data_IF_171449518271
#
_entry.id   IF_171449518271
#
_cell.length_a   1.000
_cell.length_b   1.000
_cell.length_c   1.000
_cell.angle_alpha   90.00
_cell.angle_beta   90.00
_cell.angle_gamma   90.00
#
_symmetry.space_group_name_H-M   'P 1'
#
loop_
_entity.id
_entity.type
_entity.pdbx_description
1 polymer ?
#
# COMPACT_ATOMS: atom_id res chain seq x y z
N UNK A 1 25.37 -30.64 -1.39
CA UNK A 1 23.80 -30.76 -1.24
C UNK A 1 23.34 -29.64 -2.26
N UNK A 2 22.34 -30.55 -2.82
CA UNK A 2 21.47 -29.72 -3.78
C UNK A 2 20.75 -28.87 -3.16
N UNK A 3 21.07 -27.44 -3.42
CA UNK A 3 20.00 -26.33 -2.83
C UNK A 3 18.82 -26.68 -3.29
N UNK A 4 17.76 -27.46 -2.46
CA UNK A 4 16.64 -27.63 -2.94
C UNK A 4 15.61 -26.07 -3.88
N UNK A 5 14.79 -26.04 -4.50
CA UNK A 5 14.40 -25.07 -5.18
C UNK A 5 13.33 -24.72 -4.67
N UNK A 6 13.39 -23.61 -3.54
CA UNK A 6 12.29 -22.92 -2.95
C UNK A 6 11.31 -22.24 -3.79
N UNK A 7 10.47 -22.87 -4.18
CA UNK A 7 9.17 -22.20 -4.63
C UNK A 7 8.63 -20.96 -4.09
N UNK A 8 8.58 -19.86 -4.26
CA UNK A 8 7.93 -18.56 -3.53
C UNK A 8 6.84 -18.75 -4.14
N UNK A 9 6.13 -18.60 -2.74
CA UNK A 9 4.39 -18.42 -3.52
C UNK A 9 4.07 -17.02 -3.27
N UNK A 10 5.01 -16.06 -2.69
CA UNK A 10 4.98 -14.50 -2.46
C UNK A 10 5.96 -13.65 -1.71
N UNK A 11 5.66 -12.68 -2.03
CA UNK A 11 6.92 -11.79 -2.24
C UNK A 11 6.31 -10.33 -0.89
N UNK A 12 7.06 -10.11 0.20
CA UNK A 12 6.55 -9.16 0.94
C UNK A 12 7.65 -7.99 1.17
N UNK A 13 7.64 -6.91 0.55
CA UNK A 13 8.45 -5.96 0.32
C UNK A 13 8.32 -4.76 1.28
N UNK A 14 9.49 -4.42 2.10
CA UNK A 14 8.97 -3.44 3.35
C UNK A 14 9.12 -2.34 2.63
N UNK A 15 8.48 -1.29 3.42
CA UNK A 15 8.58 0.49 2.94
C UNK A 15 9.96 1.11 2.86
N UNK A 16 10.68 0.82 3.52
CA UNK A 16 12.26 0.73 3.61
C UNK A 16 12.88 0.81 2.44
N UNK A 17 12.45 -0.49 1.59
CA UNK A 17 13.10 -0.93 0.04
C UNK A 17 12.51 -0.09 -0.67
N UNK A 18 11.62 0.73 -0.54
CA UNK A 18 10.85 1.22 -1.86
C UNK A 18 11.50 2.83 -1.56
N UNK A 19 11.57 3.01 -0.29
CA UNK A 19 12.02 4.88 0.44
C UNK A 19 13.66 5.34 -0.42
N UNK A 20 14.85 3.74 -0.29
CA UNK A 20 15.89 3.39 -0.09
C UNK A 20 15.88 3.07 -2.23
N UNK A 21 15.05 2.55 -2.80
CA UNK A 21 15.05 2.78 -4.60
C UNK A 21 14.66 4.29 -4.77
N UNK A 22 13.66 4.82 -3.98
CA UNK A 22 13.35 5.96 -5.02
C UNK A 22 14.43 6.75 -4.59
N UNK A 23 15.36 6.89 -3.37
CA UNK A 23 16.63 7.53 -2.87
C UNK A 23 17.67 7.58 -3.67
N UNK A 24 17.95 6.03 -4.11
CA UNK A 24 18.60 6.06 -5.07
C UNK A 24 18.29 6.24 -6.73
N UNK A 25 17.24 6.04 -7.31
CA UNK A 25 16.41 6.80 -8.64
C UNK A 25 16.50 8.50 -8.42
N UNK A 26 16.46 9.14 -7.68
CA UNK A 26 16.83 10.54 -7.16
C UNK A 26 18.48 11.32 -7.33
N UNK A 27 19.21 10.07 -7.01
CA UNK A 27 20.66 10.31 -6.89
C UNK A 27 21.01 10.05 -8.28
N UNK A 28 20.75 8.96 -8.98
CA UNK A 28 21.20 9.30 -10.13
C UNK A 28 20.62 9.96 -11.32
N UNK A 29 19.42 10.48 -11.12
CA UNK A 29 18.32 11.63 -11.90
C UNK A 29 19.38 13.00 -11.72
N UNK A 30 20.08 13.37 -10.16
CA UNK A 30 20.89 14.66 -10.44
C UNK A 30 22.02 14.53 -11.32
N UNK A 31 22.73 13.29 -11.37
CA UNK A 31 23.96 13.11 -12.41
C UNK A 31 23.66 13.63 -14.07
N UNK A 32 22.26 13.20 -14.14
CA UNK A 32 21.99 13.54 -15.68
C UNK A 32 21.96 12.42 -16.41
N UNK A 33 21.65 10.97 -15.43
CA UNK A 33 21.29 9.93 -16.30
C UNK A 33 20.24 9.55 -15.70
N UNK A 34 18.99 9.97 -16.32
CA UNK A 34 17.90 9.03 -16.11
C UNK A 34 17.39 7.64 -16.64
N UNK A 35 18.60 7.18 -16.21
CA UNK A 35 18.77 5.41 -16.72
C UNK A 35 17.78 4.34 -15.68
N UNK A 36 17.81 3.43 -16.08
CA UNK A 36 17.41 2.12 -15.21
C UNK A 36 18.48 2.00 -14.18
N UNK A 37 18.10 1.60 -12.94
CA UNK A 37 18.78 1.49 -11.67
C UNK A 37 18.07 -0.25 -11.58
N UNK A 38 19.99 -0.30 -11.22
CA UNK A 38 19.59 -1.99 -10.81
C UNK A 38 20.45 -1.96 -9.09
N UNK A 39 19.35 -2.69 -8.49
CA UNK A 39 20.52 -3.03 -7.12
C UNK A 39 19.90 -4.23 -6.52
N UNK A 40 20.57 -4.77 -5.46
CA UNK A 40 20.72 -5.96 -4.52
C UNK A 40 19.69 -6.49 -3.67
N UNK A 41 19.02 -7.12 -3.64
CA UNK A 41 17.94 -6.94 -2.38
C UNK A 41 18.19 -8.03 -1.24
N UNK A 42 18.23 -7.48 0.05
CA UNK A 42 18.65 -8.59 0.79
C UNK A 42 17.43 -8.84 1.98
N UNK A 43 17.16 -10.01 2.02
CA UNK A 43 16.16 -10.49 2.83
C UNK A 43 16.37 -11.67 3.47
N UNK A 44 15.07 -12.25 4.18
CA UNK A 44 15.16 -13.44 5.00
C UNK A 44 14.16 -14.54 4.42
N UNK A 45 14.01 -15.81 4.00
CA UNK A 45 13.08 -16.64 3.56
C UNK A 45 12.48 -16.57 4.98
N UNK A 46 11.08 -17.03 5.30
CA UNK A 46 10.23 -16.91 5.88
C UNK A 46 9.48 -18.30 6.01
N UNK A 47 9.17 -19.19 6.64
CA UNK A 47 8.63 -20.63 6.51
C UNK A 47 7.44 -20.39 5.19
N UNK A 48 6.74 -21.21 4.89
CA UNK A 48 5.79 -21.44 3.85
C UNK A 48 6.50 -20.79 2.60
N UNK A 49 7.66 -20.73 2.44
CA UNK A 49 7.89 -19.99 0.56
C UNK A 49 7.45 -18.68 0.60
N UNK A 50 7.30 -18.02 1.59
CA UNK A 50 7.30 -16.43 1.97
C UNK A 50 8.55 -15.29 2.19
N UNK A 51 8.78 -14.89 0.96
CA UNK A 51 10.07 -13.82 0.53
C UNK A 51 9.68 -12.34 1.28
N UNK A 52 10.88 -12.38 2.89
CA UNK A 52 10.42 -10.70 3.36
C UNK A 52 12.14 -10.49 2.89
N UNK A 53 11.45 -8.75 1.91
CA UNK A 53 12.88 -7.96 1.60
C UNK A 53 12.74 -7.03 2.06
N UNK A 54 13.95 -6.83 3.50
CA UNK A 54 13.95 -6.31 4.45
C UNK A 54 14.87 -4.66 4.19
N UNK A 55 15.83 -5.13 3.35
CA UNK A 55 16.90 -4.56 2.78
C UNK A 55 17.06 -4.59 1.29
N UNK A 56 17.87 -3.21 0.93
CA UNK A 56 18.70 -3.07 -1.01
C UNK A 56 19.42 -2.20 -0.62
N UNK A 57 20.12 -2.09 -1.09
CA UNK A 57 21.39 -1.98 -1.63
C UNK A 57 21.86 -1.63 -3.23
N UNK A 58 22.46 -0.07 -3.60
CA UNK A 58 22.61 0.00 -4.83
C UNK A 58 23.60 -0.47 -5.86
N UNK A 59 23.78 -0.97 -6.48
CA UNK A 59 24.66 -1.36 -7.33
C UNK A 59 25.34 -0.51 -8.58
N UNK A 60 26.40 -0.11 -8.61
CA UNK A 60 26.71 0.54 -9.67
C UNK A 60 26.39 0.15 -10.76
N UNK A 61 25.21 0.30 -12.16
CA UNK A 61 25.40 -0.40 -13.02
C UNK A 61 24.65 0.71 -14.30
N UNK A 62 25.18 0.64 -15.08
CA UNK A 62 25.55 1.49 -16.61
C UNK A 62 24.95 0.63 -17.94
N UNK A 63 24.04 0.48 -18.84
CA UNK A 63 23.86 -0.28 -19.58
C UNK A 63 23.45 1.18 -21.16
N UNK A 64 24.27 0.62 -22.36
CA UNK A 64 24.17 1.20 -23.24
C UNK A 64 22.87 1.75 -23.65
N UNK A 65 22.80 3.02 -24.09
CA UNK A 65 21.36 3.55 -24.79
C UNK A 65 21.02 3.13 -25.97
N UNK A 66 22.01 2.62 -26.92
CA UNK A 66 22.43 2.30 -28.20
C UNK A 66 22.12 0.90 -28.49
N UNK A 67 23.14 -0.14 -27.53
CA UNK A 67 23.15 -1.32 -27.57
C UNK A 67 22.69 -2.07 -26.27
N UNK A 68 21.35 -2.09 -25.92
CA UNK A 68 20.89 -2.92 -24.53
C UNK A 68 21.66 -3.95 -24.52
N UNK A 69 22.19 -5.02 -25.23
CA UNK A 69 23.18 -6.34 -25.08
C UNK A 69 24.06 -6.45 -24.12
N UNK A 70 24.78 -4.36 -24.35
CA UNK A 70 26.04 -4.10 -23.45
C UNK A 70 25.38 -3.83 -21.78
N UNK A 71 25.71 -3.63 -20.96
CA UNK A 71 25.57 -3.85 -19.58
C UNK A 71 26.67 -4.29 -18.87
N UNK A 72 26.93 -3.23 -17.71
CA UNK A 72 27.89 -3.28 -16.91
C UNK A 72 27.18 -3.49 -15.12
N UNK A 73 27.76 -4.64 -14.86
CA UNK A 73 27.72 -4.44 -12.97
C UNK A 73 29.11 -4.96 -12.40
N UNK A 74 29.24 -4.44 -11.37
CA UNK A 74 30.38 -4.03 -10.65
C UNK A 74 29.70 -5.50 -9.57
N UNK A 75 30.81 -6.77 -9.92
CA UNK A 75 30.81 -7.83 -9.19
C UNK A 75 31.33 -7.77 -7.93
N UNK A 76 32.62 -6.64 -7.90
CA UNK A 76 33.72 -6.62 -6.70
C UNK A 76 32.57 -5.72 -5.85
N UNK A 77 32.11 -5.07 -6.00
CA UNK A 77 31.24 -3.69 -5.03
C UNK A 77 30.32 -4.81 -4.17
N UNK A 78 29.21 -5.45 -5.31
CA UNK A 78 28.51 -6.60 -4.54
C UNK A 78 29.08 -7.41 -3.87
N UNK A 79 30.26 -8.00 -3.35
CA UNK A 79 30.87 -9.00 -2.42
C UNK A 79 31.06 -8.32 -1.49
N UNK A 80 31.87 -7.26 -1.36
CA UNK A 80 32.28 -6.09 -0.62
C UNK A 80 31.79 -5.97 0.36
N UNK A 81 30.14 -5.03 -0.04
CA UNK A 81 28.86 -4.54 0.59
C UNK A 81 28.23 -5.75 1.11
N UNK A 82 28.10 -7.10 0.65
CA UNK A 82 27.22 -7.76 1.25
C UNK A 82 28.24 -8.53 2.25
N UNK A 83 29.25 -8.51 1.86
CA UNK A 83 30.60 -9.05 3.28
C UNK A 83 30.80 -7.68 4.64
N UNK A 84 30.33 -6.32 4.30
CA UNK A 84 29.77 -5.30 5.17
C UNK A 84 28.60 -5.52 5.56
N UNK A 85 27.67 -5.92 4.84
CA UNK A 85 26.01 -6.39 5.68
C UNK A 85 25.78 -7.15 6.36
N UNK A 86 26.14 -8.44 5.64
CA UNK A 86 26.67 -9.32 6.82
C UNK A 86 27.55 -9.83 8.24
N UNK A 87 28.71 -8.58 7.94
CA UNK A 87 28.69 -8.42 9.70
C UNK A 87 28.07 -7.43 10.31
N UNK A 88 27.40 -6.51 10.14
CA UNK A 88 26.36 -6.01 10.50
C UNK A 88 25.10 -6.61 11.13
N UNK A 89 24.35 -7.26 9.88
CA UNK A 89 23.23 -8.57 10.62
C UNK A 89 23.26 -9.84 9.80
N UNK A 90 23.95 -10.64 10.29
CA UNK A 90 24.26 -12.18 9.79
C UNK A 90 22.70 -12.56 9.43
N UNK A 91 21.25 -12.06 9.62
CA UNK A 91 20.77 -12.75 9.22
C UNK A 91 20.05 -12.11 7.46
N UNK A 92 20.37 -11.80 6.98
CA UNK A 92 20.02 -11.04 5.90
C UNK A 92 20.85 -12.11 5.16
N UNK A 93 20.29 -12.36 3.93
CA UNK A 93 21.47 -12.91 2.80
C UNK A 93 20.39 -12.17 1.60
N UNK A 94 21.33 -12.17 0.66
CA UNK A 94 20.96 -11.89 -0.72
C UNK A 94 19.85 -12.48 -1.24
N UNK A 95 18.74 -12.33 -1.42
CA UNK A 95 17.44 -12.87 -2.30
C UNK A 95 16.94 -13.09 -3.65
N UNK A 96 17.64 -11.84 -3.69
CA UNK A 96 17.51 -11.40 -5.62
C UNK A 96 17.82 -9.91 -5.57
N UNK A 97 17.35 -9.39 -6.56
CA UNK A 97 17.71 -7.73 -7.29
C UNK A 97 16.18 -7.23 -7.52
N UNK A 98 16.75 -6.26 -7.83
CA UNK A 98 15.58 -5.05 -8.41
C UNK A 98 16.01 -4.14 -9.45
N UNK A 99 14.91 -3.93 -10.23
CA UNK A 99 15.63 -2.66 -10.93
C UNK A 99 14.27 -1.55 -10.94
N UNK A 100 14.21 -0.02 -11.45
CA UNK A 100 13.84 0.93 -11.59
C UNK A 100 13.43 0.92 -13.01
N UNK A 101 12.32 0.16 -13.57
CA UNK A 101 12.18 0.40 -14.93
C UNK A 101 10.34 -0.12 -14.99
N UNK A 102 9.42 0.41 -16.40
CA UNK A 102 8.03 0.38 -16.31
C UNK A 102 8.00 -0.96 -17.06
N UNK A 103 8.82 -1.69 -17.57
CA UNK A 103 9.25 -2.87 -18.57
C UNK A 103 10.05 -3.30 -18.87
N UNK A 104 9.65 -5.12 -18.19
CA UNK A 104 10.81 -5.79 -18.56
C UNK A 104 11.70 -5.26 -19.82
N UNK A 105 12.97 -5.92 -19.59
CA UNK A 105 13.52 -6.39 -20.60
C UNK A 105 14.19 -7.83 -21.24
N UNK A 106 14.79 -7.89 -22.33
CA UNK A 106 15.64 -9.01 -22.62
C UNK A 106 16.75 -8.75 -21.50
N UNK A 107 17.80 -8.05 -21.85
CA UNK A 107 18.51 -8.07 -20.88
C UNK A 107 18.62 -8.80 -19.42
N UNK A 108 17.12 -8.85 -18.96
CA UNK A 108 17.09 -9.24 -17.12
C UNK A 108 17.09 -10.41 -17.24
N UNK A 109 17.16 -11.35 -18.44
CA UNK A 109 17.42 -12.41 -18.14
C UNK A 109 18.76 -13.39 -17.82
N UNK A 110 19.56 -12.62 -18.82
CA UNK A 110 21.55 -12.37 -18.19
C UNK A 110 21.87 -12.01 -17.31
N UNK A 111 21.10 -10.48 -16.55
CA UNK A 111 21.48 -10.35 -15.37
C UNK A 111 20.94 -11.18 -14.27
N UNK A 112 20.19 -11.88 -14.20
CA UNK A 112 19.29 -12.49 -13.45
C UNK A 112 19.89 -14.24 -13.41
N UNK A 113 20.43 -14.33 -14.77
CA UNK A 113 21.45 -15.31 -14.39
C UNK A 113 22.77 -15.29 -13.96
N UNK A 114 23.05 -13.54 -13.93
CA UNK A 114 24.41 -13.75 -13.41
C UNK A 114 24.50 -12.98 -11.41
N UNK A 115 23.22 -13.25 -11.06
CA UNK A 115 22.92 -12.93 -9.52
C UNK A 115 22.31 -14.51 -9.41
N UNK A 116 22.01 -15.30 -10.37
CA UNK A 116 22.05 -16.59 -9.79
C UNK A 116 23.29 -17.58 -9.63
N UNK A 117 24.71 -17.19 -9.87
CA UNK A 117 25.92 -17.74 -9.10
C UNK A 117 25.80 -17.26 -7.63
N UNK A 118 25.17 -16.29 -7.23
CA UNK A 118 24.92 -15.96 -5.69
C UNK A 118 24.18 -16.27 -5.09
N UNK A 119 23.02 -16.57 -5.53
CA UNK A 119 21.45 -16.79 -4.87
C UNK A 119 20.89 -18.02 -6.21
N UNK A 120 20.33 -19.09 -5.84
CA UNK A 120 19.80 -19.89 -6.79
C UNK A 120 18.42 -19.53 -6.76
N UNK A 121 18.06 -18.78 -5.92
CA UNK A 121 16.61 -18.57 -5.73
C UNK A 121 16.16 -17.18 -6.14
N UNK A 122 17.13 -16.77 -7.22
CA UNK A 122 17.06 -15.01 -7.06
C UNK A 122 15.59 -14.68 -7.90
N UNK A 123 15.03 -13.35 -6.85
CA UNK A 123 13.46 -13.49 -7.55
C UNK A 123 13.82 -11.89 -8.04
N UNK A 124 13.34 -11.51 -9.49
CA UNK A 124 13.24 -9.82 -9.68
C UNK A 124 12.22 -9.08 -9.24
N UNK A 125 12.40 -8.22 -8.40
CA UNK A 125 11.39 -7.11 -8.19
C UNK A 125 11.51 -6.04 -9.34
N UNK A 126 10.78 -5.50 -9.69
CA UNK A 126 10.26 -4.56 -10.31
C UNK A 126 9.59 -3.23 -9.95
N UNK A 127 10.39 -1.94 -9.54
CA UNK A 127 9.65 -0.95 -8.49
C UNK A 127 9.48 0.46 -9.64
N UNK A 128 8.48 0.56 -9.55
CA UNK A 128 8.14 1.77 -10.15
C UNK A 128 8.83 3.56 -9.59
N UNK A 129 9.94 3.86 -10.12
CA UNK A 129 10.01 4.97 -9.39
C UNK A 129 9.40 6.41 -9.30
N UNK A 130 8.11 5.94 -10.39
CA UNK A 130 7.25 7.32 -10.68
C UNK A 130 6.09 6.74 -10.14
N UNK A 131 5.20 7.45 -9.36
CA UNK A 131 3.93 7.39 -8.51
C UNK A 131 2.99 7.07 -9.53
N UNK A 132 2.29 5.52 -9.97
CA UNK A 132 1.16 5.60 -10.58
C UNK A 132 0.14 6.02 -9.16
N UNK A 133 -1.39 6.28 -9.98
CA UNK A 133 -2.29 6.71 -9.45
C UNK A 133 -2.83 5.31 -8.45
N UNK A 134 -2.66 4.39 -9.15
CA UNK A 134 -3.52 3.03 -8.57
C UNK A 134 -2.25 1.74 -9.09
N UNK A 135 -2.37 1.35 -7.65
CA UNK A 135 -1.99 -0.37 -7.94
C UNK A 135 -0.55 -0.29 -6.60
N UNK A 136 -0.02 -1.31 -6.55
CA UNK A 136 1.20 -1.72 -6.11
C UNK A 136 1.61 -1.23 -6.77
N UNK A 137 2.89 -0.65 -6.55
CA UNK A 137 4.26 -0.03 -7.30
C UNK A 137 5.22 -1.04 -7.63
N UNK A 138 4.95 -2.48 -6.78
CA UNK A 138 5.60 -3.46 -6.94
C UNK A 138 5.25 -4.72 -7.71
N UNK A 139 6.26 -5.00 -8.81
CA UNK A 139 6.01 -6.16 -9.08
C UNK A 139 6.93 -7.40 -8.77
N UNK A 140 6.56 -8.56 -8.73
CA UNK A 140 7.87 -9.50 -8.20
C UNK A 140 7.57 -10.57 -9.33
N UNK A 141 8.95 -11.06 -9.65
CA UNK A 141 9.06 -12.28 -10.82
C UNK A 141 10.37 -13.14 -11.02
N UNK A 142 10.01 -14.15 -10.76
CA UNK A 142 10.68 -15.89 -11.02
C UNK A 142 11.02 -15.81 -12.23
N UNK A 143 12.45 -16.18 -12.19
CA UNK A 143 12.84 -17.00 -13.57
C UNK A 143 12.39 -18.70 -13.72
N UNK A 144 11.74 -19.17 -14.36
CA UNK A 144 11.30 -20.24 -14.96
C UNK A 144 11.98 -20.80 -15.95
N UNK A 145 12.22 -21.80 -16.19
CA UNK A 145 12.58 -22.62 -17.85
C UNK A 145 11.27 -23.30 -18.06
N UNK A 146 10.58 -22.66 -18.99
CA UNK A 146 9.03 -22.87 -19.62
C UNK A 146 9.57 -23.54 -20.64
N UNK A 147 9.01 -24.69 -21.10
CA UNK A 147 8.66 -25.69 -21.77
C UNK A 147 7.52 -25.03 -22.90
N UNK A 148 7.97 -24.81 -23.82
CA UNK A 148 6.82 -24.33 -24.98
C UNK A 148 6.21 -25.37 -25.33
N UNK A 149 4.81 -25.58 -25.87
CA UNK A 149 4.30 -27.24 -26.12
C UNK A 149 4.20 -26.77 -27.40
N UNK A 150 4.84 -25.68 -28.21
CA UNK A 150 4.96 -25.21 -29.27
C UNK A 150 6.05 -25.61 -30.28
N UNK A 151 6.77 -26.63 -29.50
CA UNK A 151 8.21 -27.03 -29.86
C UNK A 151 9.51 -26.36 -30.23
N UNK A 152 9.41 -24.88 -29.46
CA UNK A 152 10.28 -23.89 -29.61
C UNK A 152 11.29 -24.10 -28.47
N UNK A 153 13.05 -24.22 -28.53
CA UNK A 153 13.53 -24.32 -27.47
C UNK A 153 13.10 -23.82 -25.94
N UNK A 154 13.81 -24.60 -25.09
CA UNK A 154 13.60 -23.67 -23.64
C UNK A 154 13.85 -22.60 -23.81
N UNK A 155 12.78 -21.53 -22.62
CA UNK A 155 13.25 -20.24 -23.35
C UNK A 155 12.67 -19.85 -21.91
N UNK A 156 14.08 -18.88 -21.07
CA UNK A 156 13.91 -19.10 -19.46
C UNK A 156 12.91 -17.47 -19.74
N UNK A 157 11.47 -17.83 -19.10
CA UNK A 157 10.83 -16.62 -18.92
C UNK A 157 10.72 -16.14 -17.44
N UNK A 158 9.86 -15.10 -17.21
CA UNK A 158 10.25 -14.29 -15.76
C UNK A 158 8.12 -14.81 -15.56
N UNK A 159 7.60 -15.84 -14.93
CA UNK A 159 6.72 -15.99 -13.97
C UNK A 159 6.52 -14.60 -13.21
N UNK A 160 5.15 -14.29 -13.13
CA UNK A 160 4.91 -13.10 -11.82
C UNK A 160 4.60 -13.95 -10.66
N UNK A 161 4.76 -13.56 -9.09
CA UNK A 161 4.46 -13.87 -8.35
C UNK A 161 3.76 -12.48 -7.50
N UNK A 162 2.57 -13.38 -6.12
CA UNK A 162 1.95 -12.39 -6.09
C UNK A 162 2.65 -11.34 -4.66
N UNK A 163 3.12 -9.72 -4.80
CA UNK A 163 3.42 -9.37 -4.43
C UNK A 163 2.66 -8.63 -3.41
N UNK A 164 3.00 -8.20 -2.07
CA UNK A 164 2.66 -7.16 -0.78
C UNK A 164 3.39 -6.49 -0.26
N UNK A 165 2.68 -5.63 0.29
CA UNK A 165 3.86 -4.70 1.10
C UNK A 165 3.54 -5.13 2.17
N UNK A 166 4.44 -5.08 2.96
CA UNK A 166 4.58 -5.55 4.29
C UNK A 166 5.31 -4.51 5.39
N UNK A 167 5.38 -4.50 6.85
CA UNK A 167 6.02 -3.30 7.42
C UNK A 167 5.83 -4.41 8.90
N UNK A 168 6.96 -4.13 9.43
CA UNK A 168 7.44 -4.26 10.50
C UNK A 168 7.03 -3.39 11.76
N UNK A 169 7.14 -3.96 12.92
CA UNK A 169 6.10 -2.92 14.26
C UNK A 169 7.06 -1.66 14.31
N UNK A 170 8.30 -1.81 14.30
CA UNK A 170 9.24 -0.50 14.06
C UNK A 170 9.10 0.28 12.61
N UNK A 171 8.69 -0.29 11.99
CA UNK A 171 8.78 0.58 10.78
C UNK A 171 7.22 1.19 10.23
N UNK A 172 6.27 0.37 11.00
CA UNK A 172 4.97 0.99 11.05
C UNK A 172 4.85 2.60 11.36
N UNK A 173 5.06 2.13 13.02
CA UNK A 173 5.38 3.91 13.24
C UNK A 173 6.12 4.54 12.82
N UNK A 174 7.04 4.45 12.28
CA UNK A 174 8.02 5.44 11.54
C UNK A 174 7.12 6.17 10.25
N UNK A 175 6.52 5.35 9.61
CA UNK A 175 5.62 5.33 8.45
C UNK A 175 4.52 6.04 8.81
N UNK A 176 3.72 6.04 10.15
CA UNK A 176 2.76 6.31 10.67
C UNK A 176 2.94 8.34 10.58
N UNK A 177 4.17 8.28 11.55
CA UNK A 177 4.23 9.14 11.77
C UNK A 177 4.61 10.33 10.82
N UNK A 178 5.37 10.36 9.58
CA UNK A 178 5.92 10.61 7.96
C UNK A 178 4.41 10.81 7.44
N UNK A 179 3.30 10.11 7.59
CA UNK A 179 1.97 10.33 6.60
C UNK A 179 0.99 10.73 7.74
N UNK A 180 1.16 11.65 8.86
CA UNK A 180 0.38 12.36 9.99
C UNK A 180 -0.07 13.39 8.87
N UNK A 181 1.00 13.89 8.16
CA UNK A 181 0.57 15.11 7.40
C UNK A 181 -0.82 15.05 6.49
N UNK A 182 -0.55 13.80 5.83
CA UNK A 182 -1.28 13.43 4.60
C UNK A 182 -2.94 12.24 5.00
N UNK A 183 -2.67 11.19 5.98
CA UNK A 183 -3.30 10.87 6.48
C UNK A 183 -4.41 11.37 7.04
N UNK A 184 -5.59 11.29 6.84
CA UNK A 184 -7.03 12.05 7.30
C UNK A 184 -7.72 10.94 8.28
N UNK A 185 -7.11 10.86 9.07
CA UNK A 185 -7.55 9.90 10.21
C UNK A 185 -8.76 10.25 11.15
N UNK A 186 -9.48 11.52 9.84
CA UNK A 186 -10.91 11.73 9.84
C UNK A 186 -11.92 10.97 9.21
N UNK A 187 -11.26 9.93 8.18
CA UNK A 187 -12.37 9.19 7.20
C UNK A 187 -13.42 8.60 8.31
N UNK A 188 -14.18 8.34 8.05
CA UNK A 188 -15.43 7.60 9.08
C UNK A 188 -14.86 5.96 8.24
N UNK A 189 -15.46 4.93 8.84
CA UNK A 189 -15.12 3.48 7.83
C UNK A 189 -16.14 3.35 7.16
N UNK A 190 -17.14 4.20 6.63
CA UNK A 190 -17.70 4.26 5.52
C UNK A 190 -17.31 5.18 4.32
N UNK A 191 -16.72 6.43 4.66
CA UNK A 191 -15.95 6.66 3.67
C UNK A 191 -14.66 5.92 3.20
N UNK A 192 -14.16 5.02 4.49
CA UNK A 192 -12.93 4.40 3.39
C UNK A 192 -13.56 3.25 2.67
N UNK A 193 -14.82 2.97 3.00
CA UNK A 193 -15.15 1.60 2.19
C UNK A 193 -15.63 1.58 0.93
N UNK A 194 -16.41 2.90 0.89
CA UNK A 194 -16.73 3.74 -0.45
C UNK A 194 -15.46 3.85 -1.52
N UNK A 195 -14.70 4.60 -0.79
CA UNK A 195 -13.25 4.61 -1.70
C UNK A 195 -12.46 3.34 -1.84
N UNK A 196 -12.38 2.42 -1.36
CA UNK A 196 -12.35 0.65 -1.67
C UNK A 196 -13.17 0.10 -2.42
N UNK A 197 -14.21 0.30 -2.66
CA UNK A 197 -14.94 0.16 -3.76
C UNK A 197 -14.56 0.77 -4.63
N UNK A 198 -14.46 1.98 -5.03
CA UNK A 198 -14.62 3.05 -6.26
C UNK A 198 -12.65 2.89 -6.61
N UNK A 199 -11.86 2.51 -5.55
CA UNK A 199 -10.82 2.15 -6.00
C UNK A 199 -10.32 0.59 -7.23
N UNK A 200 -11.23 -0.17 -6.27
CA UNK A 200 -11.21 -1.46 -6.93
C UNK A 200 -12.18 -1.69 -7.79
N UNK A 201 -13.40 -0.89 -8.41
CA UNK A 201 -13.44 -0.55 -9.70
C UNK A 201 -12.64 -0.38 -10.43
N UNK A 202 -11.77 1.09 -10.29
CA UNK A 202 -10.94 1.47 -11.20
C UNK A 202 -9.72 0.51 -11.64
N UNK A 203 -9.65 -0.19 -10.38
CA UNK A 203 -8.71 -1.32 -11.02
C UNK A 203 -9.01 -2.50 -11.88
N UNK A 204 -10.13 -2.65 -11.73
CA UNK A 204 -10.51 -3.68 -12.39
C UNK A 204 -10.88 -3.36 -13.91
N UNK A 205 -11.38 -2.09 -13.96
CA UNK A 205 -11.54 -1.19 -15.41
C UNK A 205 -9.80 -0.97 -16.01
N UNK A 206 -8.76 -0.91 -15.16
CA UNK A 206 -7.21 -0.69 -15.82
C UNK A 206 -6.87 -2.06 -16.00
N UNK A 207 -7.22 -3.18 -15.60
CA UNK A 207 -6.80 -4.68 -16.07
C UNK A 207 -7.69 -5.06 -17.37
N UNK A 208 -9.20 -4.75 -17.50
CA UNK A 208 -9.88 -5.40 -18.22
C UNK A 208 -9.39 -4.43 -19.74
N UNK A 209 -8.64 -2.84 -19.55
CA UNK A 209 -8.38 -2.42 -20.57
C UNK A 209 -7.11 -3.35 -20.87
N UNK A 210 -5.96 -3.36 -20.57
CA UNK A 210 -4.67 -4.23 -20.58
C UNK A 210 -4.98 -5.53 -21.07
N UNK A 211 -6.04 -6.34 -20.96
CA UNK A 211 -6.58 -7.58 -21.42
C UNK A 211 -6.75 -7.26 -22.64
N UNK A 212 -7.77 -6.07 -23.02
CA UNK A 212 -8.04 -5.97 -24.27
C UNK A 212 -7.04 -5.03 -25.18
N UNK A 213 -6.06 -4.35 -24.92
CA UNK A 213 -4.81 -4.53 -25.55
C UNK A 213 -3.86 -5.41 -25.81
N UNK A 214 -4.22 -6.22 -24.81
CA UNK A 214 -3.29 -7.66 -25.16
C UNK A 214 -3.99 -8.63 -26.46
N UNK A 215 -4.80 -8.50 -26.27
CA UNK A 215 -6.18 -9.03 -27.12
C UNK A 215 -6.15 -8.70 -29.04
N UNK A 216 -6.21 -6.95 -28.59
CA UNK A 216 -6.03 -6.51 -29.90
C UNK A 216 -4.51 -6.78 -30.75
N UNK A 217 -3.42 -6.52 -29.41
CA UNK A 217 -1.83 -6.93 -29.96
C UNK A 217 -1.91 -8.08 -30.94
N UNK A 218 -2.30 -9.28 -30.21
CA UNK A 218 -2.81 -10.60 -30.17
C UNK A 218 -3.17 -10.92 -32.07
N UNK A 219 -4.40 -10.38 -31.89
CA UNK A 219 -5.12 -10.23 -33.17
C UNK A 219 -4.35 -9.65 -34.33
N UNK A 220 -3.85 -8.72 -34.29
CA UNK A 220 -3.02 -7.93 -35.06
C UNK A 220 -2.13 -8.45 -35.63
N UNK A 221 -1.67 -9.54 -35.17
CA UNK A 221 -0.08 -10.62 -35.34
C UNK A 221 1.31 -10.04 -35.19
N UNK A 222 1.45 -8.90 -33.50
CA UNK A 222 2.82 -8.08 -33.18
C UNK A 222 2.95 -8.75 -32.24
N UNK A 223 2.65 -9.63 -31.42
CA UNK A 223 3.10 -10.43 -30.50
C UNK A 223 2.79 -11.76 -31.03
N UNK A 224 3.36 -12.78 -30.62
CA UNK A 224 3.00 -14.32 -30.37
C UNK A 224 2.28 -14.61 -29.10
N UNK A 225 1.09 -15.62 -29.78
CA UNK A 225 0.45 -15.87 -29.00
C UNK A 225 0.40 -16.70 -27.27
N UNK A 226 -0.04 -16.58 -26.39
CA UNK A 226 0.75 -16.98 -24.91
C UNK A 226 -0.69 -18.06 -24.83
N UNK A 227 -0.98 -19.29 -25.23
CA UNK A 227 -1.78 -20.14 -25.11
C UNK A 227 -2.49 -20.65 -23.16
N UNK A 228 -1.22 -19.95 -22.34
CA UNK A 228 -1.58 -20.22 -20.93
C UNK A 228 -2.41 -19.11 -20.39
N UNK A 229 -2.48 -17.85 -20.71
CA UNK A 229 -2.72 -16.82 -20.69
C UNK A 229 -4.43 -16.79 -21.21
N UNK A 230 -4.64 -17.59 -22.83
CA UNK A 230 -5.63 -17.91 -23.40
C UNK A 230 -6.93 -18.41 -22.93
N UNK A 231 -5.97 -19.50 -22.29
CA UNK A 231 -6.93 -20.15 -21.55
C UNK A 231 -7.92 -20.08 -20.12
N UNK A 232 -6.83 -18.96 -19.64
CA UNK A 232 -7.29 -18.88 -17.94
C UNK A 232 -8.23 -17.12 -18.28
N UNK A 233 -8.45 -16.68 -19.99
CA UNK A 233 -9.26 -16.10 -20.07
C UNK A 233 -10.59 -16.25 -20.79
N UNK A 234 -10.39 -17.93 -20.73
CA UNK A 234 -11.38 -18.42 -21.47
C UNK A 234 -12.26 -19.13 -20.24
N UNK A 235 -11.61 -19.18 -19.09
CA UNK A 235 -12.08 -19.89 -17.62
C UNK A 235 -12.51 -18.30 -17.05
N UNK A 236 -11.93 -17.62 -16.84
CA UNK A 236 -12.57 -16.01 -16.75
C UNK A 236 -14.39 -15.80 -17.04
N UNK A 237 -14.58 -15.92 -18.25
CA UNK A 237 -15.40 -16.06 -18.95
C UNK A 237 -16.62 -17.12 -18.87
N UNK A 238 -16.02 -18.10 -18.59
CA UNK A 238 -17.18 -19.77 -18.58
C UNK A 238 -17.72 -19.52 -16.85
N UNK A 239 -16.66 -19.01 -15.95
CA UNK A 239 -17.08 -18.32 -14.38
C UNK A 239 -17.68 -17.07 -14.47
N UNK A 240 -18.35 -16.04 -15.08
CA UNK A 240 -19.36 -15.64 -15.34
C UNK A 240 -20.48 -16.08 -14.58
N UNK A 241 -21.10 -15.12 -13.62
CA UNK A 241 -21.90 -15.66 -13.11
C UNK A 241 -23.40 -15.36 -13.53
N UNK A 242 -24.59 -16.08 -14.28
CA UNK A 242 -25.66 -15.65 -15.13
C UNK A 242 -26.43 -14.69 -13.72
N UNK A 243 -26.61 -13.89 -13.62
CA UNK A 243 -27.29 -12.66 -12.45
C UNK A 243 -28.85 -12.61 -13.05
N UNK A 244 -29.18 -13.40 -14.58
CA UNK A 244 -30.43 -13.85 -14.52
C UNK A 244 -31.57 -14.74 -14.10
N UNK A 245 -30.63 -15.37 -13.07
CA UNK A 245 -31.20 -16.66 -12.70
C UNK A 245 -32.37 -15.97 -11.30
N UNK A 246 -33.45 -16.85 -11.34
CA UNK A 246 -34.40 -16.29 -10.42
C UNK A 246 -34.24 -17.02 -8.94
N UNK A 247 -33.18 -17.98 -9.21
CA UNK A 247 -32.99 -18.22 -7.60
C UNK A 247 -32.01 -17.38 -7.02
N UNK A 248 -31.02 -16.60 -7.58
CA UNK A 248 -30.33 -15.53 -7.11
C UNK A 248 -30.61 -14.27 -6.93
N UNK A 249 -32.11 -14.31 -7.61
CA UNK A 249 -32.71 -12.70 -7.19
C UNK A 249 -33.66 -12.92 -6.64
N UNK A 250 -34.40 -14.13 -5.84
CA UNK A 250 -34.94 -13.96 -4.77
C UNK A 250 -34.00 -14.35 -3.59
N UNK A 251 -32.88 -15.03 -3.77
CA UNK A 251 -31.54 -14.92 -2.58
C UNK A 251 -31.17 -13.59 -2.35
N UNK A 252 -31.11 -12.64 -3.06
CA UNK A 252 -29.98 -11.04 -3.12
C UNK A 252 -31.60 -10.60 -2.54
N UNK A 253 -33.14 -10.69 -2.88
CA UNK A 253 -34.29 -9.55 -2.11
C UNK A 253 -33.94 -10.28 -0.38
N UNK A 254 -34.08 -11.56 0.12
CA UNK A 254 -33.91 -12.06 0.96
C UNK A 254 -32.72 -11.28 1.85
N UNK A 255 -31.41 -11.61 1.19
CA UNK A 255 -30.58 -10.68 1.98
C UNK A 255 -30.04 -9.05 2.04
N UNK A 256 -30.81 -8.48 1.00
CA UNK A 256 -31.03 -6.76 1.28
C UNK A 256 -32.00 -6.87 2.43
N UNK A 257 -33.50 -7.68 2.46
CA UNK A 257 -34.11 -7.32 3.60
C UNK A 257 -33.33 -7.50 4.85
N UNK A 258 -32.81 -8.70 4.94
CA UNK A 258 -32.11 -9.15 6.08
C UNK A 258 -31.30 -7.63 7.03
N UNK A 259 -30.69 -7.34 5.69
CA UNK A 259 -29.43 -5.95 5.88
C UNK A 259 -30.24 -4.94 6.24
N UNK A 260 -31.49 -4.57 5.23
CA UNK A 260 -32.21 -3.35 5.74
C UNK A 260 -32.95 -3.63 7.47
N UNK A 261 -33.04 -4.88 7.66
CA UNK A 261 -33.74 -4.57 8.92
C UNK A 261 -32.81 -4.50 10.21
N UNK A 262 -31.34 -4.66 9.86
CA UNK A 262 -30.48 -4.02 11.00
C UNK A 262 -29.63 -2.96 10.99
N UNK A 263 -30.08 -2.23 9.56
CA UNK A 263 -29.54 -0.76 9.55
C UNK A 263 -30.80 -0.61 10.29
N UNK A 264 -32.26 -0.40 9.82
CA UNK A 264 -33.42 0.11 10.37
C UNK A 264 -33.23 -0.46 11.89
N UNK A 265 -32.41 -1.26 12.72
CA UNK A 265 -32.65 -1.50 14.35
C UNK A 265 -31.13 -0.61 14.73
N UNK A 266 -30.24 -0.57 13.99
CA UNK A 266 -28.90 0.22 14.44
C UNK A 266 -29.46 2.08 14.27
N UNK A 267 -30.35 2.20 13.32
CA UNK A 267 -30.48 3.72 13.10
C UNK A 267 -31.73 4.06 14.69
N UNK A 268 -32.74 2.69 15.23
CA UNK A 268 -33.29 3.15 16.05
C UNK A 268 -32.49 3.53 17.78
N UNK A 269 -32.07 2.13 17.39
CA UNK A 269 -31.32 2.04 19.25
C UNK A 269 -29.71 3.81 18.95
N UNK A 270 -29.43 4.23 17.67
CA UNK A 270 -28.89 5.54 17.66
C UNK A 270 -29.78 6.77 18.05
N UNK A 271 -31.36 6.52 17.68
CA UNK A 271 -32.07 7.56 17.73
C UNK A 271 -31.97 7.84 19.53
N UNK A 272 -32.40 6.35 19.85
CA UNK A 272 -32.95 6.50 21.33
C UNK A 272 -31.66 7.34 22.13
N UNK A 273 -30.41 6.69 21.96
CA UNK A 273 -28.53 7.04 22.26
C UNK A 273 -28.75 8.83 21.97
N UNK A 274 -29.22 9.10 21.16
CA UNK A 274 -28.99 10.62 20.65
C UNK A 274 -30.25 11.84 21.55
N UNK A 275 -31.40 11.18 22.12
CA UNK A 275 -32.19 11.76 22.80
C UNK A 275 -32.09 11.60 23.75
N UNK A 276 -31.61 10.38 24.33
CA UNK A 276 -30.76 10.30 25.92
C UNK A 276 -29.19 11.42 26.07
N UNK A 277 -28.62 11.20 25.09
CA UNK A 277 -27.59 12.25 25.41
C UNK A 277 -28.43 13.86 25.11
N UNK A 278 -29.23 14.32 24.37
CA UNK A 278 -29.53 15.52 24.64
C UNK A 278 -30.57 15.81 25.48
N UNK A 279 -31.24 14.99 26.32
CA UNK A 279 -31.58 15.01 27.79
C UNK A 279 -30.25 15.44 28.62
N UNK A 280 -29.55 14.61 28.89
CA UNK A 280 -28.33 14.84 29.47
C UNK A 280 -27.66 16.19 28.90
N UNK A 281 -27.67 16.46 27.59
CA UNK A 281 -26.94 17.99 27.70
C UNK A 281 -28.08 19.11 27.79
N UNK A 282 -29.32 18.75 28.12
CA UNK A 282 -30.33 19.66 28.41
C UNK A 282 -30.26 19.83 30.20
N UNK A 283 -30.07 18.94 30.70
CA UNK A 283 -30.10 18.84 32.15
C UNK A 283 -28.79 19.73 32.46
N UNK A 284 -27.53 19.29 31.72
CA UNK A 284 -26.35 19.84 32.40
C UNK A 284 -26.33 21.84 31.77
N UNK A 285 -27.20 22.11 30.95
CA UNK A 285 -27.02 23.20 30.73
C UNK A 285 -28.17 24.46 31.53
N UNK A 286 -28.94 23.78 31.58
CA UNK A 286 -30.11 23.98 32.66
C UNK A 286 -29.32 24.25 34.04
N UNK A 287 -28.66 23.68 34.59
CA UNK A 287 -27.83 23.54 36.07
C UNK A 287 -26.73 24.17 36.02
N UNK A 288 -26.04 24.78 34.80
CA UNK A 288 -25.03 25.97 34.11
C UNK A 288 -26.06 27.44 34.12
N UNK A 289 -26.89 27.26 33.40
CA UNK A 289 -27.52 28.57 33.40
C UNK A 289 -27.97 28.75 35.20
N UNK A 290 -28.46 27.91 35.66
CA UNK A 290 -28.84 28.05 37.43
C UNK A 290 -27.64 28.71 37.97
N UNK A 291 -26.45 28.36 37.74
CA UNK A 291 -24.76 28.22 38.56
C UNK A 291 -24.62 30.03 38.06
N UNK A 292 -24.68 30.12 36.70
CA UNK A 292 -24.34 31.44 36.20
C UNK A 292 -25.27 32.33 36.76
N UNK A 293 -26.58 32.27 36.89
CA UNK A 293 -27.46 33.16 37.12
C UNK A 293 -27.53 33.66 38.58
N UNK A 294 -27.10 32.17 39.46
CA UNK A 294 -26.57 32.76 41.50
C UNK A 294 -25.37 33.49 41.06
N UNK A 295 -24.21 33.10 40.28
CA UNK A 295 -23.20 34.10 40.42
C UNK A 295 -23.38 35.33 40.08
N UNK A 296 -23.82 35.82 39.15
CA UNK A 296 -24.58 36.98 38.88
C UNK A 296 -25.24 37.64 40.09
N UNK A 297 -26.00 36.80 40.40
CA UNK A 297 -26.92 37.00 41.54
C UNK A 297 -25.73 37.67 43.05
N UNK A 298 -24.72 37.00 43.04
CA UNK A 298 -24.03 37.30 44.14
C UNK A 298 -22.95 38.24 43.86
N UNK A 299 -22.90 38.74 42.83
CA UNK A 299 -21.47 39.73 42.10
C UNK A 299 -22.67 40.83 42.31
N UNK A 300 -23.91 40.75 41.70
CA UNK A 300 -25.16 41.86 41.82
C UNK A 300 -25.21 42.76 44.00
N UNK A 301 -25.17 41.65 44.18
CA UNK A 301 -25.47 41.83 46.00
C UNK A 301 -24.18 42.17 46.62
N UNK A 302 -22.50 41.88 45.86
CA UNK A 302 -21.24 42.34 46.03
C UNK A 302 -21.35 44.07 45.84
N UNK A 303 -21.80 44.30 44.21
CA UNK A 303 -22.03 45.73 44.36
C UNK A 303 -22.85 46.64 44.86
N UNK A 304 -24.13 46.17 44.91
CA UNK A 304 -24.94 46.82 46.14
C UNK A 304 -24.35 47.04 47.21
N UNK A 305 -23.63 46.45 48.27
CA UNK A 305 -23.19 46.19 49.34
C UNK A 305 -21.77 47.24 48.86
N UNK A 306 -21.13 47.46 48.18
CA UNK A 306 -20.18 48.36 47.77
C UNK A 306 -21.01 49.77 47.88
N UNK A 307 -22.18 49.79 46.99
CA UNK A 307 -22.70 51.10 47.00
C UNK A 307 -23.47 52.30 48.32
N UNK A 308 -23.83 50.77 48.92
CA UNK A 308 -24.00 50.79 50.03
C UNK A 308 -23.19 51.50 51.23
N UNK A 309 -22.24 50.46 51.37
CA UNK A 309 -20.95 51.33 51.85
C UNK A 309 -19.87 52.80 51.84
N UNK A 310 -19.76 52.97 50.32
CA UNK A 310 -20.30 54.39 49.51
C UNK A 310 -21.01 55.50 50.26
N UNK A 311 -22.56 55.15 50.30
CA UNK A 311 -23.35 56.10 51.02
C UNK A 311 -23.28 56.20 52.30
N UNK A 312 -22.54 55.48 53.01
CA UNK A 312 -22.92 55.65 54.38
C UNK A 312 -21.19 56.34 55.05
N UNK A 313 -20.26 55.85 54.11
CA UNK A 313 -19.29 56.74 53.87
C UNK A 313 -19.69 58.25 53.94
N UNK A 314 -20.37 58.68 53.05
CA UNK A 314 -20.60 59.95 52.62
C UNK A 314 -21.74 60.23 53.59
N UNK A 315 -22.53 59.74 54.23
CA UNK A 315 -22.81 60.41 55.52
C UNK A 315 -22.07 60.35 56.92
N UNK A 316 -21.12 59.64 56.70
CA UNK A 316 -20.25 60.19 57.91
C UNK A 316 -19.45 60.90 57.49
N UNK A 317 -18.78 61.57 56.16
CA UNK A 317 -18.74 62.74 56.06
C UNK A 317 -19.11 63.88 56.05
N UNK A 318 -20.82 64.02 56.20
CA UNK A 318 -21.70 65.31 56.19
C UNK A 318 -21.90 65.85 57.80
N UNK A 319 -21.67 64.79 58.51
CA UNK A 319 -22.08 65.30 59.59
C UNK A 319 -20.18 65.40 61.03
N UNK A 320 -19.12 66.23 59.90
CA UNK A 320 -18.32 66.08 60.73
C UNK A 320 -18.01 67.97 60.27
#
# INVERSE_FOLDING_TARGET
>A
MPSQEVTTTKVVVHPLVLLSVVDHFTRMGKIGNQKRVVGVLLGCWRGKGVLDVSNSFAVPFDEDDKDKSVWFLDHDYLENMFGMFKKVNAREKVVGWYHTGPKLHQNDVSINELIRRYCPNSVLVIIDAKPKDLGLPTEAYQAVEEVHDDGSPTSKTFEHIPSEIGAEEAEEVGVEHLLRDIKDTTVGTLSQRITNQLLGLKGLHAQIREIRDYLVQVGNGKLPINHQIIYQLQDIFNLLPDMTQNTFVDSLYVKTNDQMLVVYLAALVRSVIALHNLINNKLTNRDAEKKETEKKGIEAKKEEKKEEEKKEEKEKSKTK
#
